data_IF_622086669707
#
_entry.id   IF_622086669707
#
_cell.length_a   1.000
_cell.length_b   1.000
_cell.length_c   1.000
_cell.angle_alpha   90.00
_cell.angle_beta   90.00
_cell.angle_gamma   90.00
#
_symmetry.space_group_name_H-M   'P 1'
#
loop_
_entity.id
_entity.type
_entity.pdbx_description
1 polymer ?
#
# COMPACT_ATOMS: atom_id res chain seq x y z
N UNK A 1 -21.52 -15.38 31.64
CA UNK A 1 -21.02 -14.46 33.02
C UNK A 1 -20.01 -13.27 32.46
N UNK A 2 -20.87 -11.98 31.33
CA UNK A 2 -20.05 -11.14 31.18
C UNK A 2 -19.91 -10.16 32.76
N UNK A 3 -19.05 -9.62 32.81
CA UNK A 3 -19.06 -8.72 33.46
C UNK A 3 -19.37 -7.55 33.65
N UNK A 4 -20.46 -7.07 34.39
CA UNK A 4 -21.73 -5.67 34.21
C UNK A 4 -20.25 -3.82 34.44
N UNK A 5 -19.22 -4.25 34.53
CA UNK A 5 -18.24 -3.54 34.62
C UNK A 5 -16.95 -3.42 33.17
N UNK A 6 -17.47 -4.32 32.69
CA UNK A 6 -16.69 -4.54 31.73
C UNK A 6 -18.00 -3.90 30.19
N UNK A 7 -19.05 -3.83 30.65
CA UNK A 7 -20.47 -3.79 29.47
C UNK A 7 -20.43 -2.03 29.64
N UNK A 8 -20.22 -1.87 30.84
CA UNK A 8 -20.54 0.00 31.15
C UNK A 8 -19.66 0.60 30.59
N UNK A 9 -17.84 -0.47 30.92
CA UNK A 9 -17.17 0.67 30.32
C UNK A 9 -16.82 0.42 28.74
N UNK A 10 -17.85 -0.37 27.98
CA UNK A 10 -17.49 -0.93 26.58
C UNK A 10 -18.91 0.42 26.16
N UNK A 11 -19.60 0.42 26.43
CA UNK A 11 -20.52 1.86 26.51
C UNK A 11 -20.21 3.19 26.09
N UNK A 12 -19.28 3.50 27.34
CA UNK A 12 -18.60 4.59 27.42
C UNK A 12 -17.83 5.13 25.89
N UNK A 13 -16.63 3.46 26.06
CA UNK A 13 -16.13 3.81 24.79
C UNK A 13 -16.60 3.93 23.82
N UNK A 14 -17.72 3.08 23.42
CA UNK A 14 -18.45 3.54 21.97
C UNK A 14 -19.69 5.29 21.95
N UNK A 15 -19.39 5.66 23.37
CA UNK A 15 -19.97 7.59 23.22
C UNK A 15 -19.08 7.80 22.76
N UNK A 16 -17.69 7.64 23.25
CA UNK A 16 -16.73 8.47 22.98
C UNK A 16 -16.14 8.56 21.26
N UNK A 17 -16.61 6.95 20.72
CA UNK A 17 -16.42 7.25 19.25
C UNK A 17 -17.36 7.93 18.76
N UNK A 18 -18.47 7.54 18.57
CA UNK A 18 -20.13 9.14 18.30
C UNK A 18 -19.83 9.76 18.90
N UNK A 19 -18.79 10.85 19.66
CA UNK A 19 -18.64 12.05 19.84
C UNK A 19 -17.43 12.54 19.01
N UNK A 20 -16.80 11.22 18.48
CA UNK A 20 -15.41 11.57 17.52
C UNK A 20 -14.25 11.68 18.33
N UNK A 21 -14.79 11.56 19.63
CA UNK A 21 -13.67 12.25 20.70
C UNK A 21 -12.33 11.45 20.99
N UNK A 22 -11.66 11.29 19.59
CA UNK A 22 -10.48 10.29 19.08
C UNK A 22 -9.21 10.14 20.35
N UNK A 23 -9.05 11.30 21.01
CA UNK A 23 -8.04 11.14 21.79
C UNK A 23 -8.47 10.44 22.98
N UNK A 24 -10.05 11.05 23.30
CA UNK A 24 -10.55 10.01 25.06
C UNK A 24 -10.35 8.62 24.56
N UNK A 25 -11.17 8.07 23.51
CA UNK A 25 -11.16 7.00 23.08
C UNK A 25 -9.87 6.32 23.35
N UNK A 26 -8.44 6.76 22.54
CA UNK A 26 -7.83 5.80 22.69
C UNK A 26 -6.88 5.31 23.66
N UNK A 27 -7.35 6.98 24.96
CA UNK A 27 -6.91 7.10 26.54
C UNK A 27 -7.46 5.70 26.82
N UNK A 28 -8.84 5.55 26.79
CA UNK A 28 -9.79 4.79 27.31
C UNK A 28 -9.47 2.98 27.08
N UNK A 29 -8.96 2.98 25.88
CA UNK A 29 -8.93 1.80 25.47
C UNK A 29 -7.46 1.16 26.24
N UNK A 30 -6.63 2.00 25.83
CA UNK A 30 -5.27 1.76 26.41
C UNK A 30 -5.07 1.95 28.05
N UNK A 31 -6.22 2.34 28.98
CA UNK A 31 -6.28 1.60 30.27
C UNK A 31 -6.73 0.92 30.62
N UNK A 32 -7.61 -0.24 29.42
CA UNK A 32 -8.00 -1.16 29.82
C UNK A 32 -7.23 -2.57 29.44
N UNK A 33 -6.59 -2.31 28.52
CA UNK A 33 -5.51 -2.91 28.14
C UNK A 33 -4.15 -3.12 28.56
N UNK A 34 -3.62 -1.88 29.48
CA UNK A 34 -2.80 -1.58 30.34
C UNK A 34 -1.41 -1.12 29.51
N UNK A 35 -0.02 -1.47 30.07
CA UNK A 35 1.10 -1.12 29.23
C UNK A 35 1.51 -2.41 28.71
N UNK A 36 1.21 -2.00 27.15
CA UNK A 36 1.97 -2.73 26.23
C UNK A 36 3.22 -3.13 26.00
N UNK A 37 3.19 -4.82 26.57
CA UNK A 37 4.83 -5.02 26.44
C UNK A 37 5.42 -5.26 25.66
N UNK A 38 6.29 -4.57 24.82
CA UNK A 38 7.08 -4.94 24.12
C UNK A 38 8.09 -6.40 24.47
N UNK A 39 7.83 -7.53 24.00
CA UNK A 39 8.15 -8.68 24.06
C UNK A 39 8.70 -8.45 22.31
N UNK A 40 10.09 -8.84 22.75
CA UNK A 40 10.94 -9.00 21.29
C UNK A 40 11.09 -10.39 21.21
N UNK A 41 10.80 -10.60 20.03
CA UNK A 41 10.90 -12.18 19.85
C UNK A 41 12.14 -12.64 19.64
N UNK A 42 12.30 -13.84 20.14
CA UNK A 42 13.73 -13.98 19.51
C UNK A 42 14.12 -15.08 18.44
N UNK A 43 15.16 -14.67 17.69
CA UNK A 43 15.05 -15.34 16.17
C UNK A 43 16.21 -15.87 16.22
N UNK A 44 16.50 -17.00 15.21
CA UNK A 44 17.66 -17.67 14.81
C UNK A 44 18.50 -16.80 14.01
N UNK A 45 20.05 -16.85 14.42
CA UNK A 45 20.80 -16.65 13.38
C UNK A 45 20.76 -16.74 12.25
N UNK A 46 21.68 -16.33 11.24
CA UNK A 46 21.38 -16.88 10.10
C UNK A 46 22.05 -18.63 9.42
N UNK A 47 23.14 -18.59 10.54
CA UNK A 47 23.32 -20.04 10.31
C UNK A 47 22.37 -21.36 11.25
N UNK A 48 21.14 -20.96 11.92
CA UNK A 48 20.49 -21.81 11.98
C UNK A 48 20.99 -21.91 14.08
N UNK A 49 22.20 -21.86 14.21
CA UNK A 49 22.34 -22.50 15.70
C UNK A 49 22.42 -22.08 16.85
N UNK A 50 22.01 -20.32 16.53
CA UNK A 50 22.05 -19.47 17.86
C UNK A 50 20.87 -18.73 17.79
N UNK A 51 20.14 -18.79 18.94
CA UNK A 51 19.06 -18.07 19.10
C UNK A 51 19.53 -16.56 19.92
N UNK A 52 19.16 -15.49 19.19
CA UNK A 52 19.58 -13.90 19.36
C UNK A 52 18.28 -13.51 20.05
N UNK A 53 18.34 -13.18 21.51
CA UNK A 53 17.21 -12.65 22.18
C UNK A 53 17.39 -10.75 22.66
N UNK A 54 18.78 -10.55 22.36
CA UNK A 54 19.42 -9.15 21.96
C UNK A 54 18.64 -8.69 21.16
N UNK A 55 17.73 -7.38 21.03
CA UNK A 55 17.35 -6.40 20.27
C UNK A 55 18.42 -5.75 19.57
N UNK A 56 19.94 -5.62 19.62
CA UNK A 56 20.98 -5.29 18.62
C UNK A 56 21.32 -6.43 17.81
N UNK A 57 21.66 -7.75 18.26
CA UNK A 57 22.01 -8.67 18.05
C UNK A 57 20.85 -9.32 16.73
N UNK A 58 19.74 -8.86 16.84
CA UNK A 58 18.16 -8.78 15.71
C UNK A 58 18.20 -8.35 14.64
N UNK A 59 18.96 -6.51 15.20
CA UNK A 59 18.90 -5.74 14.26
C UNK A 59 20.21 -6.06 13.25
N UNK A 60 21.20 -6.49 13.91
CA UNK A 60 22.61 -7.06 13.01
C UNK A 60 22.21 -8.29 12.12
N UNK A 61 21.47 -8.95 12.65
CA UNK A 61 20.63 -10.18 11.77
C UNK A 61 19.94 -9.90 10.55
N UNK A 62 18.83 -8.66 10.80
CA UNK A 62 18.40 -8.58 10.08
C UNK A 62 19.36 -7.86 8.74
N UNK A 63 19.78 -6.83 8.96
CA UNK A 63 20.56 -6.24 8.17
C UNK A 63 21.37 -7.12 7.13
N UNK A 64 22.29 -7.91 8.07
CA UNK A 64 23.17 -9.29 6.98
C UNK A 64 22.03 -10.00 6.28
N UNK A 65 20.72 -10.33 6.42
CA UNK A 65 19.73 -10.48 5.69
C UNK A 65 19.42 -9.74 4.54
N UNK A 66 19.37 -8.74 5.39
CA UNK A 66 18.19 -8.18 3.82
C UNK A 66 19.64 -7.34 2.81
N UNK A 67 21.02 -6.69 3.31
CA UNK A 67 21.75 -7.12 2.50
C UNK A 67 22.20 -8.46 1.57
N UNK A 68 22.10 -9.73 1.76
CA UNK A 68 21.82 -10.65 1.22
C UNK A 68 20.86 -10.36 0.44
N UNK A 69 20.14 -10.40 0.59
CA UNK A 69 18.62 -10.56 -0.28
C UNK A 69 18.52 -9.17 -1.54
N UNK A 70 19.05 -7.97 -1.07
CA UNK A 70 18.84 -6.98 -1.83
C UNK A 70 20.45 -6.05 -2.68
N UNK A 71 21.63 -7.34 -2.32
CA UNK A 71 22.37 -7.35 -2.98
C UNK A 71 22.61 -8.33 -3.74
N UNK A 72 22.37 -9.28 -3.73
CA UNK A 72 22.54 -10.41 -4.64
C UNK A 72 22.57 -10.23 -6.21
N UNK A 73 23.86 -10.43 -6.44
CA UNK A 73 24.14 -10.35 -7.89
C UNK A 73 23.09 -10.76 -8.66
N UNK A 74 22.20 -10.57 -9.70
CA UNK A 74 21.73 -10.62 -10.87
C UNK A 74 22.40 -10.46 -11.73
N UNK A 75 22.58 -12.19 -12.18
CA UNK A 75 22.83 -11.97 -13.73
C UNK A 75 21.29 -12.22 -14.33
N UNK A 76 21.17 -11.14 -14.49
CA UNK A 76 19.91 -10.73 -15.93
C UNK A 76 20.42 -11.52 -17.31
N UNK A 77 19.67 -12.33 -17.55
CA UNK A 77 19.67 -13.42 -18.56
C UNK A 77 19.11 -12.31 -19.89
N UNK A 78 19.77 -11.69 -20.83
CA UNK A 78 19.50 -11.16 -21.86
C UNK A 78 18.59 -12.22 -22.80
N UNK A 79 18.28 -12.85 -22.51
CA UNK A 79 17.21 -13.79 -23.60
C UNK A 79 16.00 -13.89 -22.89
N UNK A 80 16.00 -12.83 -21.40
CA UNK A 80 14.54 -12.37 -21.18
C UNK A 80 14.11 -11.09 -21.69
N UNK A 81 14.95 -10.42 -22.32
CA UNK A 81 14.68 -9.24 -22.44
C UNK A 81 14.12 -9.30 -23.94
N UNK A 82 15.13 -10.42 -24.32
CA UNK A 82 14.69 -10.46 -26.14
C UNK A 82 13.40 -11.30 -26.57
N UNK A 83 12.62 -11.75 -25.31
CA UNK A 83 11.62 -12.72 -25.18
C UNK A 83 10.03 -11.31 -25.00
N UNK A 84 10.70 -10.46 -24.39
CA UNK A 84 9.98 -9.78 -23.97
C UNK A 84 9.25 -8.51 -25.86
N UNK A 85 8.31 -8.50 -26.10
CA UNK A 85 7.50 -7.43 -26.66
C UNK A 85 7.36 -6.17 -26.59
N UNK A 86 8.79 -5.89 -27.61
CA UNK A 86 9.56 -4.20 -27.77
C UNK A 86 7.96 -3.37 -28.27
N UNK A 87 7.67 -2.45 -27.99
CA UNK A 87 6.85 -1.36 -28.31
C UNK A 87 7.74 -0.26 -28.55
N UNK A 88 7.07 0.70 -29.77
CA UNK A 88 7.32 2.05 -30.20
C UNK A 88 7.54 2.50 -28.82
N UNK A 89 8.36 3.28 -29.36
CA UNK A 89 8.84 4.42 -28.47
C UNK A 89 7.54 5.73 -28.40
N UNK A 90 6.88 5.93 -27.14
CA UNK A 90 5.88 7.08 -27.00
C UNK A 90 6.49 8.16 -26.82
N UNK A 91 6.49 8.91 -27.89
CA UNK A 91 6.95 10.23 -27.98
C UNK A 91 6.33 11.62 -27.75
N UNK A 92 5.15 11.11 -27.32
CA UNK A 92 4.25 12.12 -26.47
C UNK A 92 4.59 12.33 -24.87
N UNK A 93 5.35 11.18 -24.44
CA UNK A 93 5.77 11.27 -23.17
C UNK A 93 6.85 12.97 -22.81
N UNK A 94 8.02 12.77 -24.07
CA UNK A 94 8.72 14.21 -23.79
C UNK A 94 8.45 15.58 -24.01
N UNK A 95 7.38 15.28 -24.85
CA UNK A 95 6.13 16.87 -24.59
C UNK A 95 5.83 17.76 -23.61
N UNK A 96 5.83 18.81 -22.97
CA UNK A 96 5.39 19.20 -21.73
C UNK A 96 4.33 19.05 -22.27
N UNK A 97 3.93 19.28 -20.80
CA UNK A 97 2.26 19.52 -20.45
C UNK A 97 1.39 20.15 -20.98
N UNK A 98 0.40 20.14 -22.37
CA UNK A 98 -0.59 21.38 -22.53
C UNK A 98 -1.23 22.17 -21.24
N UNK A 99 -2.20 23.33 -21.77
CA UNK A 99 -2.61 24.03 -20.91
C UNK A 99 -4.26 23.12 -20.65
N UNK A 100 -4.80 22.63 -22.10
CA UNK A 100 -5.95 21.39 -21.51
C UNK A 100 -5.94 20.43 -21.09
N UNK A 101 -4.55 19.74 -20.56
CA UNK A 101 -3.89 18.63 -20.12
C UNK A 101 -3.98 19.09 -18.78
N UNK A 102 -3.61 19.85 -18.25
CA UNK A 102 -3.24 20.62 -16.86
C UNK A 102 -4.78 21.38 -16.29
N UNK A 103 -5.29 21.41 -16.91
CA UNK A 103 -6.67 22.09 -16.37
C UNK A 103 -7.53 20.60 -16.32
N UNK A 104 -7.58 19.60 -16.69
CA UNK A 104 -8.06 18.28 -16.62
C UNK A 104 -7.43 17.62 -15.70
N UNK A 105 -6.30 17.67 -15.54
CA UNK A 105 -5.34 16.92 -14.47
C UNK A 105 -5.94 17.80 -13.16
N UNK A 106 -5.68 19.29 -12.90
CA UNK A 106 -6.52 19.72 -11.58
C UNK A 106 -7.47 19.60 -11.57
N UNK A 107 -8.65 19.86 -12.52
CA UNK A 107 -10.31 19.43 -11.85
C UNK A 107 -10.08 18.19 -11.05
N UNK A 108 -9.24 17.33 -10.92
CA UNK A 108 -10.06 15.95 -10.52
C UNK A 108 -9.23 15.61 -9.31
N UNK A 109 -9.83 16.00 -8.02
CA UNK A 109 -9.02 16.72 -6.82
C UNK A 109 -8.61 14.95 -6.54
N UNK A 110 -9.16 14.40 -6.99
CA UNK A 110 -9.22 12.34 -6.15
C UNK A 110 -8.26 12.27 -6.71
N UNK A 111 -6.81 11.80 -6.75
CA UNK A 111 -5.85 10.24 -7.36
C UNK A 111 -6.35 9.21 -7.15
N UNK A 112 -6.96 8.30 -7.33
CA UNK A 112 -7.33 6.71 -7.03
C UNK A 112 -5.90 6.20 -6.36
N UNK A 113 -6.63 6.19 -5.00
CA UNK A 113 -5.76 5.76 -4.28
C UNK A 113 -4.96 6.40 -3.02
N UNK A 114 -5.50 8.00 -3.25
CA UNK A 114 -4.98 8.69 -1.95
C UNK A 114 -6.49 9.17 -1.27
N UNK A 115 -7.11 8.17 0.00
CA UNK A 115 -8.13 8.77 0.95
C UNK A 115 -6.50 10.31 1.34
N UNK A 116 -7.54 11.13 1.92
CA UNK A 116 -7.12 12.19 2.57
C UNK A 116 -7.18 11.75 4.08
N UNK A 117 -5.80 11.49 4.55
CA UNK A 117 -5.58 10.87 5.91
C UNK A 117 -5.51 12.62 6.42
N UNK A 118 -6.53 13.04 7.27
CA UNK A 118 -6.10 14.56 8.01
C UNK A 118 -4.81 13.56 9.45
N UNK A 119 -3.74 14.54 9.03
CA UNK A 119 -2.45 14.19 9.57
C UNK A 119 -2.77 14.90 10.80
N UNK A 120 -3.19 14.19 11.97
CA UNK A 120 -2.51 14.35 13.54
C UNK A 120 -2.58 13.21 14.46
N UNK A 121 -2.55 12.17 14.89
CA UNK A 121 -2.31 11.17 15.47
C UNK A 121 -0.98 10.37 16.04
N UNK A 122 -0.57 11.27 17.48
CA UNK A 122 0.57 10.15 17.96
C UNK A 122 0.63 9.15 18.23
N UNK A 123 -0.09 7.83 17.74
CA UNK A 123 -0.57 6.73 18.23
C UNK A 123 0.20 5.97 17.05
N UNK A 124 1.78 5.26 17.56
CA UNK A 124 2.18 4.20 16.46
C UNK A 124 0.88 2.92 16.26
N UNK A 125 0.40 3.23 15.02
CA UNK A 125 -0.34 2.31 14.07
C UNK A 125 0.96 0.94 13.80
N UNK A 126 0.84 -0.18 13.89
CA UNK A 126 1.28 -0.88 13.46
C UNK A 126 1.23 -0.92 11.86
N UNK A 127 -0.03 -0.32 11.23
CA UNK A 127 0.01 -0.61 9.73
C UNK A 127 0.08 1.00 9.08
N UNK A 128 1.01 1.69 9.55
CA UNK A 128 0.83 2.86 8.97
C UNK A 128 1.39 2.42 7.56
N UNK A 129 0.58 2.36 6.44
CA UNK A 129 0.92 2.74 5.02
C UNK A 129 1.61 4.15 5.01
N UNK A 130 2.97 4.19 4.98
CA UNK A 130 3.20 5.38 4.28
C UNK A 130 2.97 5.94 2.99
N UNK A 131 2.23 7.14 2.43
CA UNK A 131 1.74 7.34 1.59
C UNK A 131 2.16 8.68 1.93
N UNK A 132 3.12 8.80 0.51
CA UNK A 132 3.80 10.41 0.37
C UNK A 132 2.85 11.59 -0.64
N UNK A 133 2.64 12.35 0.06
CA UNK A 133 1.85 13.04 -0.20
C UNK A 133 2.49 14.04 -1.27
N UNK A 134 2.49 14.69 -2.85
CA UNK A 134 2.66 14.96 -3.80
C UNK A 134 2.48 16.30 -3.67
N UNK A 135 3.62 17.29 -3.68
CA UNK A 135 2.67 18.63 -4.04
C UNK A 135 1.78 18.47 -5.30
N UNK A 136 1.00 20.02 -5.53
CA UNK A 136 -0.28 19.94 -6.51
C UNK A 136 0.67 19.94 -8.04
N UNK A 137 1.02 20.83 -8.43
CA UNK A 137 2.46 20.75 -9.10
C UNK A 137 2.43 19.33 -9.89
N UNK A 138 3.18 18.52 -8.92
CA UNK A 138 3.76 17.03 -9.11
C UNK A 138 2.26 16.06 -8.96
N UNK A 139 1.11 16.21 -8.89
CA UNK A 139 0.03 15.41 -8.92
C UNK A 139 -0.12 15.86 -10.23
N UNK A 140 -0.25 16.73 -11.02
CA UNK A 140 -0.92 17.01 -12.40
C UNK A 140 0.07 16.97 -12.88
N UNK A 141 1.48 16.65 -12.73
CA UNK A 141 2.10 15.83 -13.46
C UNK A 141 2.34 14.76 -13.63
N UNK A 142 2.38 14.08 -12.87
CA UNK A 142 1.96 12.68 -12.86
C UNK A 142 1.15 12.01 -13.40
N UNK A 143 0.14 12.96 -13.00
CA UNK A 143 -1.40 12.44 -13.88
C UNK A 143 -0.96 12.65 -15.24
N UNK A 144 -0.93 13.41 -16.10
CA UNK A 144 -0.46 13.86 -17.32
C UNK A 144 0.33 12.69 -17.92
N UNK A 145 1.27 12.27 -17.16
CA UNK A 145 2.37 11.37 -17.45
C UNK A 145 1.33 9.53 -17.64
N UNK A 146 0.58 9.76 -16.75
CA UNK A 146 -0.33 8.35 -16.21
C UNK A 146 -1.21 8.35 -17.42
N UNK A 147 -1.62 9.18 -17.75
CA UNK A 147 -2.70 9.63 -19.17
C UNK A 147 -2.08 9.29 -20.30
N UNK A 148 -1.07 9.60 -20.68
CA UNK A 148 -0.35 9.38 -21.97
C UNK A 148 -0.35 8.57 -21.90
N UNK A 149 0.63 7.79 -20.83
CA UNK A 149 1.00 6.42 -20.78
C UNK A 149 -0.81 4.99 -21.03
N UNK A 150 -1.64 5.68 -20.57
CA UNK A 150 -2.74 4.37 -20.42
C UNK A 150 -3.31 4.64 -22.09
N UNK A 151 -3.18 5.51 -22.58
CA UNK A 151 -3.78 5.80 -24.11
C UNK A 151 -2.65 4.82 -24.66
N UNK A 152 -1.47 4.31 -24.30
CA UNK A 152 -0.72 3.82 -25.18
C UNK A 152 -0.79 1.89 -24.68
N UNK A 153 -1.12 1.64 -23.01
CA UNK A 153 -0.75 0.63 -22.78
C UNK A 153 -2.16 -0.39 -23.32
N UNK A 154 -3.11 0.56 -22.98
CA UNK A 154 -4.86 0.16 -23.44
C UNK A 154 -4.94 -0.52 -24.64
N UNK A 155 -3.90 0.07 -26.09
CA UNK A 155 -3.83 -1.05 -27.16
C UNK A 155 -3.14 -1.89 -27.25
N UNK A 156 -3.20 -2.62 -26.26
CA UNK A 156 -2.82 -4.31 -26.59
C UNK A 156 -1.82 -4.43 -25.56
N UNK A 157 -1.65 -4.20 -24.85
CA UNK A 157 -0.14 -4.47 -24.35
C UNK A 157 -0.48 -5.06 -22.72
N UNK A 158 -1.65 -4.79 -22.41
CA UNK A 158 -2.83 -5.23 -20.99
C UNK A 158 -3.48 -6.38 -21.44
N UNK A 159 -3.36 -7.84 -20.86
CA UNK A 159 -4.56 -8.68 -21.07
C UNK A 159 -5.73 -8.37 -20.70
N UNK A 160 -6.69 -8.96 -21.48
CA UNK A 160 -7.71 -9.20 -21.33
C UNK A 160 -8.54 -9.55 -19.53
N UNK A 161 -7.74 -10.17 -19.17
CA UNK A 161 -7.52 -10.90 -17.70
C UNK A 161 -6.94 -10.14 -16.77
N UNK A 162 -6.56 -8.91 -17.04
CA UNK A 162 -6.01 -7.47 -16.31
C UNK A 162 -7.18 -6.86 -15.73
N UNK A 163 -7.59 -6.94 -14.45
CA UNK A 163 -8.72 -5.52 -14.35
C UNK A 163 -8.14 -4.70 -13.11
N UNK A 164 -7.20 -5.37 -12.58
CA UNK A 164 -6.61 -4.31 -11.89
C UNK A 164 -5.80 -3.07 -12.43
N UNK A 165 -6.52 -1.70 -11.69
CA UNK A 165 -6.02 -0.58 -12.04
C UNK A 165 -6.18 -0.56 -13.96
N UNK A 166 -6.71 -1.17 -14.63
CA UNK A 166 -7.78 -1.03 -16.10
C UNK A 166 -8.35 -0.40 -15.59
N UNK A 167 -8.68 0.61 -16.93
CA UNK A 167 -9.64 1.68 -17.60
C UNK A 167 -11.07 0.74 -17.62
N UNK A 168 -12.39 1.12 -17.08
CA UNK A 168 -13.63 0.49 -17.02
C UNK A 168 -13.89 -0.98 -16.37
N UNK A 169 -12.49 -1.48 -15.71
CA UNK A 169 -12.50 -2.69 -15.24
C UNK A 169 -12.84 -2.77 -13.96
N UNK A 170 -13.24 -3.32 -13.04
CA UNK A 170 -13.36 -3.48 -11.27
C UNK A 170 -13.23 -4.81 -10.61
N UNK A 171 -12.87 -4.81 -9.64
CA UNK A 171 -12.90 -6.47 -9.21
C UNK A 171 -14.01 -7.28 -9.26
N UNK A 172 -14.95 -6.66 -9.09
CA UNK A 172 -16.76 -7.45 -9.51
C UNK A 172 -16.21 -7.90 -10.73
N UNK A 173 -15.49 -7.63 -12.16
CA UNK A 173 -15.80 -8.42 -13.67
C UNK A 173 -14.59 -9.72 -13.35
N UNK A 174 -13.80 -8.98 -12.42
CA UNK A 174 -12.79 -10.12 -11.89
C UNK A 174 -13.12 -11.25 -11.04
N UNK A 175 -14.16 -10.62 -10.05
CA UNK A 175 -14.87 -12.30 -9.90
C UNK A 175 -15.70 -13.08 -10.29
N UNK A 176 -16.35 -12.22 -11.07
CA UNK A 176 -17.57 -12.56 -12.12
C UNK A 176 -16.70 -13.98 -13.13
N UNK A 177 -15.60 -13.19 -13.74
CA UNK A 177 -14.64 -14.45 -14.76
C UNK A 177 -14.35 -15.35 -14.18
N UNK A 178 -14.10 -15.32 -12.73
CA UNK A 178 -13.40 -16.48 -11.97
C UNK A 178 -14.60 -17.31 -11.74
N UNK A 179 -15.82 -17.05 -11.22
CA UNK A 179 -17.08 -17.81 -10.72
C UNK A 179 -17.16 -18.58 -12.19
N UNK A 180 -17.80 -17.99 -13.28
CA UNK A 180 -17.78 -18.68 -14.91
C UNK A 180 -16.61 -19.91 -14.97
N UNK A 181 -15.67 -19.60 -14.87
CA UNK A 181 -14.42 -20.72 -14.61
C UNK A 181 -14.27 -21.80 -14.04
N UNK A 182 -14.84 -21.52 -12.68
CA UNK A 182 -15.44 -22.66 -11.53
C UNK A 182 -16.45 -23.41 -11.85
N UNK A 183 -17.44 -22.79 -12.62
CA UNK A 183 -19.03 -22.92 -12.56
C UNK A 183 -18.57 -24.63 -14.54
N UNK A 184 -17.69 -24.29 -14.84
CA UNK A 184 -17.42 -25.15 -15.91
C UNK A 184 -16.44 -26.10 -15.91
N UNK A 185 -15.62 -25.85 -14.78
CA UNK A 185 -14.66 -27.16 -14.49
C UNK A 185 -15.38 -28.39 -13.24
#
# INVERSE_FOLDING_TARGET
>A
MQDAWMVRKAEKILEYEDRNERKIFFKSIKAIYGPCIQRTAPLLSSNGTTLLTEKSKILKCWAEHFRSVHNRSSAISNAASDRLPQVDTNNDLDLPPSLPETIRCGAKDKFPGISKTSGRGTGKSVNHKGISLLNIAGRIFARNLLNRLNGHLEQGLLPESQCGFGRHRGTTDMIFAARQLQEKC
#
